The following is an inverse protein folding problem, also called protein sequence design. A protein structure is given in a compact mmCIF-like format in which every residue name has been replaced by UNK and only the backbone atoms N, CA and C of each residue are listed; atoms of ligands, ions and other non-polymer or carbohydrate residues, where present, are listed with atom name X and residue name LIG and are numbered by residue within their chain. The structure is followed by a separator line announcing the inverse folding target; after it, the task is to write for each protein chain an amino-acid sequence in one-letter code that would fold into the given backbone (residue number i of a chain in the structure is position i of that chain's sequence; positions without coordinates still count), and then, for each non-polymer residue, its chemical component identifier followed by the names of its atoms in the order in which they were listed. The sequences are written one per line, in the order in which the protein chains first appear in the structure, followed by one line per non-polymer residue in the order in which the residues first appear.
data_IF_994095198130
#
_entry.id   IF_994095198130
#
_cell.length_a   1.000
_cell.length_b   1.000
_cell.length_c   1.000
_cell.angle_alpha   90.00
_cell.angle_beta   90.00
_cell.angle_gamma   90.00
#
_symmetry.space_group_name_H-M   'P 1'
#
loop_
_entity.id
_entity.type
_entity.pdbx_description
1 polymer ?
#
# COMPACT_ATOMS: atom_id res chain seq x y z
N UNK A 1 -20.16 -41.71 -81.95
CA UNK A 1 -19.42 -42.04 -80.23
C UNK A 1 -19.28 -41.12 -79.54
N UNK A 2 -20.33 -41.25 -78.11
CA UNK A 2 -21.19 -40.38 -77.37
C UNK A 2 -19.83 -39.87 -76.78
N UNK A 3 -19.85 -38.34 -75.76
CA UNK A 3 -19.60 -38.03 -74.61
C UNK A 3 -20.75 -36.94 -74.33
N UNK A 4 -21.39 -37.42 -73.12
CA UNK A 4 -22.09 -36.54 -72.71
C UNK A 4 -21.14 -36.01 -71.04
N UNK A 5 -21.15 -33.84 -71.37
CA UNK A 5 -20.20 -33.47 -70.06
C UNK A 5 -21.33 -32.75 -69.38
N UNK A 6 -21.22 -33.36 -68.40
CA UNK A 6 -22.29 -32.98 -67.31
C UNK A 6 -21.59 -31.94 -66.67
N UNK A 7 -22.54 -30.95 -66.79
CA UNK A 7 -22.04 -29.77 -65.65
C UNK A 7 -22.74 -29.79 -64.10
N UNK A 8 -21.78 -29.99 -62.96
CA UNK A 8 -22.11 -29.74 -61.72
C UNK A 8 -21.79 -28.26 -61.06
N UNK A 9 -22.69 -27.62 -60.90
CA UNK A 9 -22.91 -26.39 -60.18
C UNK A 9 -23.27 -26.26 -58.82
N UNK A 10 -22.33 -27.76 -57.52
CA UNK A 10 -22.87 -27.34 -56.52
C UNK A 10 -21.59 -27.67 -55.63
N UNK A 11 -21.10 -26.97 -55.22
CA UNK A 11 -19.92 -26.81 -54.45
C UNK A 11 -19.78 -25.63 -53.68
N UNK A 12 -19.55 -24.48 -54.02
CA UNK A 12 -19.78 -22.99 -53.19
C UNK A 12 -20.14 -23.06 -52.21
N UNK A 13 -21.63 -23.04 -51.88
CA UNK A 13 -22.52 -22.21 -50.54
C UNK A 13 -22.26 -23.27 -49.26
N UNK A 14 -21.66 -24.28 -49.16
CA UNK A 14 -21.50 -24.52 -46.99
C UNK A 14 -20.09 -24.34 -46.96
N UNK A 15 -19.39 -23.50 -47.10
CA UNK A 15 -18.39 -22.78 -46.34
C UNK A 15 -18.61 -21.20 -45.72
N UNK A 16 -19.18 -20.04 -46.37
CA UNK A 16 -19.60 -19.07 -46.16
C UNK A 16 -20.75 -19.43 -44.54
N UNK A 17 -21.26 -20.69 -43.72
CA UNK A 17 -22.23 -20.39 -43.30
C UNK A 17 -21.27 -20.88 -41.76
N UNK A 18 -20.08 -21.32 -42.10
CA UNK A 18 -19.60 -22.22 -40.70
C UNK A 18 -18.60 -21.21 -39.88
N UNK A 19 -18.09 -19.72 -40.62
CA UNK A 19 -17.00 -18.88 -40.34
C UNK A 19 -17.34 -17.88 -39.36
N UNK A 20 -19.03 -17.65 -40.00
CA UNK A 20 -19.68 -15.98 -39.02
C UNK A 20 -20.26 -16.64 -37.32
N UNK A 21 -20.58 -17.91 -37.04
CA UNK A 21 -21.16 -18.45 -35.78
C UNK A 21 -20.07 -18.83 -35.05
N UNK A 22 -18.53 -18.41 -35.04
CA UNK A 22 -17.61 -18.56 -34.37
C UNK A 22 -17.09 -17.09 -34.37
N UNK A 23 -17.41 -16.11 -34.64
CA UNK A 23 -16.90 -14.81 -33.94
C UNK A 23 -17.76 -13.99 -33.07
N UNK A 24 -19.10 -14.48 -33.54
CA UNK A 24 -20.29 -14.24 -31.80
C UNK A 24 -20.00 -14.88 -30.79
N UNK A 25 -19.42 -15.80 -30.86
CA UNK A 25 -19.18 -16.73 -29.20
C UNK A 25 -18.19 -16.36 -28.50
N UNK A 26 -16.96 -15.45 -28.99
CA UNK A 26 -16.20 -15.06 -28.01
C UNK A 26 -16.31 -13.62 -27.90
N UNK A 27 -17.79 -13.20 -28.04
CA UNK A 27 -17.96 -11.69 -27.31
C UNK A 27 -18.48 -11.82 -25.66
N UNK A 28 -18.07 -13.05 -25.30
CA UNK A 28 -18.78 -14.13 -23.96
C UNK A 28 -17.92 -12.70 -22.89
N UNK A 29 -18.93 -11.66 -22.31
CA UNK A 29 -18.49 -11.53 -21.28
C UNK A 29 -17.03 -10.91 -20.41
N UNK A 30 -16.11 -10.41 -21.40
CA UNK A 30 -15.52 -9.58 -20.61
C UNK A 30 -15.89 -8.64 -19.07
N UNK A 31 -16.65 -9.16 -18.22
CA UNK A 31 -16.84 -7.98 -16.88
C UNK A 31 -15.31 -7.93 -16.43
N UNK A 32 -14.98 -6.68 -16.81
CA UNK A 32 -14.20 -6.38 -15.80
C UNK A 32 -14.69 -6.54 -14.81
N UNK A 33 -14.32 -7.45 -13.79
CA UNK A 33 -14.76 -6.94 -12.54
C UNK A 33 -14.12 -5.73 -11.88
N UNK A 34 -15.29 -4.39 -11.64
CA UNK A 34 -14.75 -3.33 -11.43
C UNK A 34 -14.12 -3.49 -10.02
N UNK A 35 -12.59 -3.19 -10.20
CA UNK A 35 -11.93 -2.93 -8.56
C UNK A 35 -12.65 -2.20 -7.85
N UNK A 36 -13.39 -3.07 -6.61
CA UNK A 36 -14.48 -2.15 -5.81
C UNK A 36 -13.21 -0.41 -5.37
N UNK A 37 -13.71 0.06 -5.08
CA UNK A 37 -13.71 1.66 -4.55
C UNK A 37 -12.63 1.04 -3.48
N UNK A 38 -11.00 1.25 -3.44
CA UNK A 38 -10.40 1.00 -1.93
C UNK A 38 -10.75 2.18 -1.17
N UNK A 39 -11.68 2.63 -0.87
CA UNK A 39 -11.97 3.97 0.23
C UNK A 39 -12.82 3.39 1.41
N UNK A 40 -13.06 4.26 2.24
CA UNK A 40 -13.96 4.42 3.58
C UNK A 40 -15.36 4.19 3.36
N UNK A 41 -16.01 3.15 3.69
CA UNK A 41 -17.75 3.16 3.75
C UNK A 41 -18.46 3.89 4.70
N UNK A 42 -17.36 4.31 5.79
CA UNK A 42 -17.97 4.43 6.94
C UNK A 42 -17.03 5.51 7.88
N UNK A 43 -17.47 6.56 8.19
CA UNK A 43 -16.16 7.82 9.02
C UNK A 43 -15.77 6.87 9.82
N UNK A 44 -16.38 5.67 10.62
CA UNK A 44 -15.41 5.05 11.75
C UNK A 44 -14.55 3.81 11.59
N UNK A 45 -14.49 3.88 10.02
CA UNK A 45 -13.20 2.95 9.79
C UNK A 45 -11.99 3.97 9.28
N UNK A 46 -12.24 5.18 9.18
CA UNK A 46 -10.87 6.06 9.35
C UNK A 46 -10.37 5.81 10.64
N UNK A 47 -9.09 6.20 10.35
CA UNK A 47 -8.17 5.68 11.57
C UNK A 47 -6.59 6.79 11.35
N UNK A 48 -6.27 7.62 12.36
CA UNK A 48 -5.15 8.55 12.33
C UNK A 48 -4.09 8.11 13.04
N UNK A 49 -2.88 7.47 12.46
CA UNK A 49 -1.71 6.66 13.33
C UNK A 49 -0.54 7.60 13.48
N UNK A 50 -0.06 7.61 14.71
CA UNK A 50 1.25 7.99 15.34
C UNK A 50 2.34 7.02 15.88
N UNK A 51 3.18 7.30 15.84
CA UNK A 51 4.55 6.92 16.97
C UNK A 51 3.98 7.09 18.05
N UNK A 52 4.77 6.24 18.85
CA UNK A 52 4.53 6.46 20.53
C UNK A 52 5.86 7.28 21.24
N UNK A 53 7.06 7.40 19.86
CA UNK A 53 8.15 7.89 20.64
C UNK A 53 8.87 7.05 21.66
N UNK A 54 8.16 5.78 21.92
CA UNK A 54 9.53 5.01 22.76
C UNK A 54 9.08 3.51 22.46
N UNK A 55 8.31 3.58 21.38
CA UNK A 55 8.32 1.59 20.93
C UNK A 55 9.87 1.50 19.56
N UNK A 56 11.09 1.03 19.61
CA UNK A 56 11.51 1.08 18.36
C UNK A 56 11.29 -0.01 17.66
N UNK A 57 11.50 -0.09 15.95
CA UNK A 57 11.47 -0.98 15.45
C UNK A 57 12.14 -1.93 15.59
N UNK A 58 12.07 -2.75 16.15
CA UNK A 58 12.92 -3.93 17.00
C UNK A 58 14.61 -3.91 16.34
N UNK A 59 15.34 -4.59 16.57
CA UNK A 59 17.06 -4.92 16.25
C UNK A 59 17.05 -4.93 14.68
N UNK A 60 16.11 -4.66 13.87
CA UNK A 60 16.13 -4.54 12.47
C UNK A 60 16.00 -3.90 11.59
N UNK A 61 15.53 -2.66 12.17
CA UNK A 61 16.11 -1.20 11.10
C UNK A 61 17.50 -1.09 10.59
N UNK A 62 17.66 -0.48 9.46
CA UNK A 62 18.80 0.12 8.87
C UNK A 62 19.90 1.21 9.91
N UNK A 63 18.86 1.53 10.34
CA UNK A 63 19.93 2.55 11.51
C UNK A 63 19.46 2.32 12.58
N UNK A 64 18.75 1.55 13.03
CA UNK A 64 18.27 1.54 14.81
C UNK A 64 17.52 2.31 15.09
N UNK A 65 16.95 3.32 14.79
CA UNK A 65 16.35 4.36 15.29
C UNK A 65 15.09 4.43 14.78
N UNK A 66 14.35 3.69 14.12
CA UNK A 66 12.87 3.38 13.41
C UNK A 66 12.12 3.66 14.81
N UNK A 67 10.88 3.98 14.62
CA UNK A 67 10.15 4.29 15.71
C UNK A 67 8.66 3.27 15.02
N UNK A 68 8.11 2.51 15.99
CA UNK A 68 6.84 1.82 15.63
C UNK A 68 5.63 2.91 15.06
N UNK A 69 4.53 3.32 14.42
CA UNK A 69 3.33 3.44 14.44
C UNK A 69 2.11 2.89 14.72
N UNK A 70 2.48 2.51 16.14
CA UNK A 70 1.25 1.47 16.99
C UNK A 70 0.41 2.52 18.11
N UNK A 71 -0.22 4.52 17.62
CA UNK A 71 -0.77 4.92 18.28
C UNK A 71 -1.68 5.20 17.51
N UNK A 72 -3.24 5.04 18.04
CA UNK A 72 -4.22 5.78 17.51
C UNK A 72 -4.77 7.38 17.87
N UNK A 73 -4.89 8.19 17.20
CA UNK A 73 -5.29 9.62 17.87
C UNK A 73 -6.16 9.04 17.42
N UNK A 74 -7.67 9.33 18.57
CA UNK A 74 -8.87 9.35 18.30
C UNK A 74 -9.74 10.65 18.11
N UNK A 75 -10.55 10.95 18.53
CA UNK A 75 -11.35 12.27 17.56
C UNK A 75 -11.05 13.23 19.12
N UNK A 76 -11.00 13.00 20.13
CA UNK A 76 -10.41 13.36 21.12
C UNK A 76 -9.34 14.30 20.98
N UNK A 77 -8.01 13.97 20.13
CA UNK A 77 -6.74 13.99 20.39
C UNK A 77 -6.25 13.26 21.43
N UNK A 78 -6.79 12.08 21.98
CA UNK A 78 -6.31 11.26 22.66
C UNK A 78 -5.25 10.55 22.05
N UNK A 79 -4.55 9.56 22.42
CA UNK A 79 -3.53 8.26 21.95
C UNK A 79 -3.82 6.98 22.73
N UNK A 80 -4.08 6.45 21.43
CA UNK A 80 -4.55 4.64 22.30
C UNK A 80 -3.57 4.04 21.67
N UNK A 81 -3.41 2.55 22.12
CA UNK A 81 -2.37 1.72 21.78
C UNK A 81 -3.30 1.30 20.59
N UNK A 82 -2.42 1.06 19.42
CA UNK A 82 -3.24 0.65 17.95
C UNK A 82 -3.04 -0.98 17.56
N UNK A 83 -3.58 -1.84 17.27
CA UNK A 83 -3.54 -2.96 16.46
C UNK A 83 -4.21 -3.20 15.63
N UNK A 84 -3.62 -3.63 14.52
CA UNK A 84 -4.65 -3.99 13.25
C UNK A 84 -5.83 -5.06 13.60
N UNK A 85 -6.93 -5.61 13.43
CA UNK A 85 -7.89 -6.27 14.14
C UNK A 85 -7.78 -7.40 13.31
N UNK A 86 -7.83 -8.54 14.00
CA UNK A 86 -8.12 -9.46 12.88
C UNK A 86 -9.15 -10.11 12.00
N UNK A 87 -8.74 -10.21 11.15
CA UNK A 87 -9.54 -10.34 9.70
C UNK A 87 -9.90 -8.70 9.08
N UNK A 88 -9.38 -8.10 9.51
CA UNK A 88 -8.31 -6.38 8.94
C UNK A 88 -7.69 -6.38 8.04
N UNK A 89 -7.60 -5.38 7.41
CA UNK A 89 -6.19 -4.29 6.92
C UNK A 89 -6.65 -2.90 7.12
N UNK A 90 -5.21 -2.70 7.60
CA UNK A 90 -4.69 -1.26 7.68
C UNK A 90 -4.59 -0.99 5.72
N UNK A 91 -5.33 0.00 5.20
CA UNK A 91 -5.41 1.10 3.94
C UNK A 91 -4.56 2.51 4.47
N UNK A 92 -3.41 2.54 4.79
CA UNK A 92 -2.54 3.92 4.45
C UNK A 92 -2.28 4.59 2.94
N UNK A 93 -3.22 5.83 3.42
CA UNK A 93 -3.98 6.41 2.10
C UNK A 93 -2.34 7.89 1.87
N UNK A 94 -1.69 8.46 3.33
CA UNK A 94 -1.03 9.19 3.40
C UNK A 94 -0.57 9.04 4.52
N UNK A 95 0.09 11.03 5.14
CA UNK A 95 0.59 11.23 6.17
C UNK A 95 1.48 12.61 6.25
N UNK A 96 2.12 12.56 7.03
CA UNK A 96 2.76 13.47 7.50
C UNK A 96 4.10 12.79 8.42
N UNK A 97 5.36 13.48 8.23
CA UNK A 97 6.39 12.94 8.69
C UNK A 97 7.16 14.10 9.29
N UNK A 98 7.78 14.45 10.69
CA UNK A 98 8.59 14.71 11.11
C UNK A 98 9.79 14.18 11.90
N UNK A 99 10.58 15.04 11.72
CA UNK A 99 12.10 14.76 11.94
C UNK A 99 12.80 16.02 12.93
N UNK A 100 13.14 15.55 13.76
CA UNK A 100 13.55 16.27 14.91
C UNK A 100 15.51 15.87 15.22
N UNK A 101 16.23 16.28 14.51
CA UNK A 101 17.83 15.92 14.82
C UNK A 101 19.36 17.05 15.61
N UNK A 102 18.12 18.45 15.46
CA UNK A 102 19.07 19.30 16.45
C UNK A 102 20.48 19.46 15.45
N UNK A 103 20.53 18.81 14.26
CA UNK A 103 22.07 19.02 13.43
C UNK A 103 21.44 19.75 12.14
N UNK A 104 21.60 21.02 11.93
CA UNK A 104 20.90 22.22 10.90
C UNK A 104 21.94 21.28 9.77
N UNK A 105 21.13 21.93 8.44
CA UNK A 105 21.52 22.08 7.16
C UNK A 105 21.98 20.01 6.79
N UNK A 106 22.14 19.31 7.06
CA UNK A 106 21.81 17.81 6.83
C UNK A 106 20.32 17.45 6.12
N UNK A 107 20.86 16.72 5.06
CA UNK A 107 19.59 15.97 4.51
C UNK A 107 19.91 14.77 4.99
N UNK A 108 18.43 14.06 5.29
CA UNK A 108 17.69 12.62 5.86
C UNK A 108 16.55 11.97 4.87
N UNK A 109 16.67 11.08 4.81
CA UNK A 109 15.83 10.06 4.23
C UNK A 109 15.38 9.64 5.55
N UNK A 110 13.64 9.37 4.89
CA UNK A 110 12.70 8.69 6.08
C UNK A 110 12.21 7.60 5.24
N UNK A 111 12.31 6.21 6.16
CA UNK A 111 11.30 5.49 5.35
C UNK A 111 10.22 5.21 6.13
N UNK A 112 8.87 4.80 5.68
CA UNK A 112 7.65 4.26 6.17
C UNK A 112 8.24 2.59 5.81
N UNK A 113 8.32 1.48 6.37
CA UNK A 113 8.68 0.19 5.94
C UNK A 113 7.52 -0.70 6.95
N UNK A 114 6.83 -1.76 6.53
CA UNK A 114 6.16 -3.25 6.60
C UNK A 114 7.60 -3.82 7.57
N UNK A 115 6.93 -3.87 9.04
CA UNK A 115 7.90 -4.30 9.94
C UNK A 115 7.60 -6.00 10.28
N UNK A 116 8.56 -6.74 9.72
CA UNK A 116 8.01 -7.93 9.75
C UNK A 116 8.92 -8.89 11.08
N UNK A 117 9.39 -8.51 11.70
CA UNK A 117 10.26 -8.96 12.76
C UNK A 117 11.54 -10.05 11.86
N UNK A 118 12.65 -9.47 12.05
CA UNK A 118 13.66 -10.19 11.58
C UNK A 118 14.83 -9.68 11.48
N UNK A 119 15.80 -8.58 11.79
CA UNK A 119 17.13 -8.39 11.95
C UNK A 119 17.28 -7.38 10.76
N UNK A 120 16.36 -7.39 9.57
CA UNK A 120 16.87 -7.00 8.17
C UNK A 120 15.71 -5.80 8.21
N UNK A 121 15.91 -4.56 7.39
CA UNK A 121 14.73 -3.72 7.21
C UNK A 121 13.38 -4.04 6.59
N UNK A 122 12.57 -3.36 7.13
CA UNK A 122 10.96 -4.23 6.46
C UNK A 122 11.54 -3.40 4.65
N UNK A 123 10.19 -4.17 4.11
CA UNK A 123 9.75 -3.28 2.89
C UNK A 123 9.84 -1.97 2.80
N UNK A 124 10.16 -0.76 2.61
CA UNK A 124 9.66 0.48 2.36
C UNK A 124 8.56 0.67 1.13
N UNK A 125 7.29 1.15 2.17
CA UNK A 125 6.14 1.38 1.44
C UNK A 125 6.10 2.69 1.14
N UNK A 126 6.78 4.03 1.72
CA UNK A 126 7.27 5.28 1.12
C UNK A 126 8.74 5.80 1.88
N UNK A 127 9.30 6.24 0.79
CA UNK A 127 10.32 7.21 1.44
C UNK A 127 10.23 8.82 0.60
N UNK A 128 10.70 9.67 1.71
CA UNK A 128 11.10 11.27 2.12
C UNK A 128 12.22 11.45 2.06
N UNK A 129 12.56 12.68 1.42
CA UNK A 129 13.78 13.00 1.53
C UNK A 129 13.81 13.94 2.05
N UNK A 130 14.10 14.62 3.16
CA UNK A 130 14.01 16.09 3.98
C UNK A 130 15.23 17.13 4.21
N UNK A 131 15.06 18.04 3.60
CA UNK A 131 16.25 18.91 4.05
C UNK A 131 16.01 19.13 5.77
N UNK A 132 16.55 19.35 6.41
CA UNK A 132 16.45 20.01 7.66
C UNK A 132 17.22 21.81 7.95
N UNK A 133 15.85 21.89 8.96
CA UNK A 133 16.15 23.67 9.03
C UNK A 133 17.37 24.03 9.82
N UNK A 134 17.72 25.05 10.20
CA UNK A 134 18.80 25.82 10.79
C UNK A 134 18.53 25.51 12.48
N UNK A 135 17.21 24.82 12.75
CA UNK A 135 17.21 24.37 14.10
C UNK A 135 17.66 22.62 13.72
N UNK A 136 17.39 21.83 12.77
CA UNK A 136 17.79 20.50 12.60
C UNK A 136 16.50 20.04 12.56
N UNK A 137 15.72 20.36 12.10
CA UNK A 137 14.09 19.35 11.84
C UNK A 137 13.59 19.69 10.49
N UNK A 138 13.03 18.52 10.39
CA UNK A 138 12.34 18.86 8.99
C UNK A 138 10.90 18.10 8.70
N UNK A 139 10.22 18.79 7.67
CA UNK A 139 8.81 17.53 7.83
C UNK A 139 8.50 17.37 6.44
N UNK A 140 7.86 16.80 6.00
CA UNK A 140 7.11 16.80 5.12
C UNK A 140 6.40 15.73 4.53
N UNK A 141 4.91 15.91 3.74
CA UNK A 141 3.55 15.61 3.92
C UNK A 141 3.70 14.72 2.36
N UNK A 142 2.98 13.39 2.86
CA UNK A 142 2.95 12.48 1.57
C UNK A 142 1.38 12.18 1.31
N UNK A 143 0.93 11.49 -0.13
CA UNK A 143 0.18 11.10 -0.76
C UNK A 143 0.75 9.31 -0.71
N UNK A 144 -0.38 8.30 -0.48
CA UNK A 144 -0.32 7.06 -1.45
C UNK A 144 -1.70 7.06 -1.98
N UNK A 145 -1.32 6.77 -3.38
CA UNK A 145 -2.57 6.63 -4.31
C UNK A 145 -1.92 5.22 -5.12
N UNK A 146 -2.76 4.25 -5.18
CA UNK A 146 -4.38 4.48 -4.30
C UNK A 146 -4.04 3.95 -3.25
N UNK A 147 -2.65 3.89 -2.31
CA UNK A 147 -2.70 3.40 -1.01
C UNK A 147 -1.92 2.16 -0.37
N UNK A 148 -1.25 2.11 0.46
CA UNK A 148 -0.77 1.14 0.84
C UNK A 148 -1.88 -0.52 1.59
N UNK A 149 -1.49 -1.33 1.38
CA UNK A 149 -2.37 -2.37 2.28
C UNK A 149 -1.00 -2.97 3.54
N UNK A 150 -1.55 -2.49 4.58
CA UNK A 150 -1.16 -3.45 5.78
C UNK A 150 -1.87 -4.50 6.46
N UNK A 151 -1.01 -5.50 6.39
CA UNK A 151 -2.11 -6.77 7.01
C UNK A 151 -1.23 -6.79 8.42
N UNK A 152 -2.09 -7.45 9.39
CA UNK A 152 -1.83 -8.01 10.74
C UNK A 152 -1.27 -9.30 10.37
N UNK A 153 0.20 -9.24 10.73
CA UNK A 153 0.94 -10.64 11.29
C UNK A 153 0.67 -11.00 12.68
N UNK A 154 0.58 -12.47 12.49
CA UNK A 154 0.41 -13.19 14.13
C UNK A 154 1.86 -13.33 14.64
N UNK A 155 2.76 -13.49 14.01
CA UNK A 155 4.24 -12.99 14.31
C UNK A 155 4.09 -12.58 15.35
N UNK A 156 4.89 -12.50 16.57
CA UNK A 156 5.36 -11.37 18.25
C UNK A 156 6.68 -10.75 17.58
N UNK A 157 6.92 -9.39 17.93
CA UNK A 157 6.06 -8.44 18.02
C UNK A 157 5.53 -8.16 16.97
N UNK A 158 3.71 -7.84 16.94
CA UNK A 158 2.87 -7.56 16.43
C UNK A 158 2.83 -6.77 15.34
N UNK A 159 3.12 -7.11 13.96
CA UNK A 159 3.78 -6.70 12.49
C UNK A 159 2.68 -4.96 12.06
N UNK A 160 3.96 -4.16 12.56
CA UNK A 160 2.84 -2.76 12.05
C UNK A 160 3.97 -1.57 11.25
N UNK A 161 3.81 -0.85 11.14
CA UNK A 161 4.25 0.02 10.37
C UNK A 161 5.44 0.88 10.87
N UNK A 162 6.72 1.01 10.67
CA UNK A 162 7.74 1.36 10.96
C UNK A 162 8.33 2.66 10.41
N UNK A 163 8.22 3.94 11.15
CA UNK A 163 9.19 5.03 10.14
C UNK A 163 10.61 4.77 11.19
N UNK A 164 11.87 4.46 10.22
CA UNK A 164 12.90 4.73 9.82
C UNK A 164 13.75 6.30 9.53
N UNK A 165 14.89 6.33 10.14
CA UNK A 165 15.45 7.33 9.09
C UNK A 165 16.99 6.73 8.61
N UNK A 166 17.31 7.45 7.65
CA UNK A 166 18.77 7.06 7.18
C UNK A 166 19.76 8.55 6.91
N UNK A 167 20.72 8.24 7.69
CA UNK A 167 21.77 9.42 8.08
C UNK A 167 21.78 10.74 9.00
N UNK A 168 20.83 10.06 9.94
CA UNK A 168 20.63 11.01 10.64
C UNK A 168 20.15 10.24 12.28
N UNK A 169 21.42 9.57 12.77
CA UNK A 169 21.16 8.15 14.30
C UNK A 169 21.20 9.13 15.21
N UNK A 170 20.09 8.73 15.82
CA UNK A 170 19.41 9.31 17.34
C UNK A 170 18.52 10.36 16.90
N UNK A 171 18.18 10.50 15.43
CA UNK A 171 16.89 11.29 15.54
C UNK A 171 15.60 10.80 15.99
N UNK A 172 14.39 12.21 16.06
CA UNK A 172 13.36 11.75 16.67
C UNK A 172 12.92 11.46 15.80
N UNK A 173 11.79 11.19 15.33
CA UNK A 173 11.19 10.74 14.06
C UNK A 173 9.27 10.20 14.73
N UNK A 174 8.72 11.31 13.95
CA UNK A 174 6.99 11.20 14.72
C UNK A 174 6.48 11.47 13.27
N UNK A 175 5.89 10.39 12.74
CA UNK A 175 5.15 9.75 11.82
C UNK A 175 3.61 10.27 12.45
N UNK A 176 2.99 10.06 11.54
CA UNK A 176 1.50 10.79 11.76
C UNK A 176 0.68 9.81 10.45
N UNK A 177 0.37 9.02 10.31
CA UNK A 177 -0.54 8.34 8.86
C UNK A 177 -1.83 8.46 9.38
N UNK A 178 -2.49 8.55 8.11
CA UNK A 178 -3.92 8.69 7.92
C UNK A 178 -4.53 7.17 6.76
N UNK A 179 -5.42 6.68 7.36
CA UNK A 179 -5.70 5.68 6.04
C UNK A 179 -7.14 4.76 6.93
N UNK A 180 -7.70 4.06 6.79
CA UNK A 180 -8.94 3.46 7.18
C UNK A 180 -9.12 1.55 7.23
N UNK A 181 -10.09 1.03 8.22
CA UNK A 181 -9.73 -0.11 8.28
C UNK A 181 -10.90 -0.78 7.46
N UNK A 182 -10.07 -1.85 6.55
CA UNK A 182 -11.22 -2.86 5.47
C UNK A 182 -11.22 -4.01 6.15
N UNK A 183 -11.93 -4.59 5.32
CA UNK A 183 -12.06 -6.59 5.49
C UNK A 183 -10.85 -7.25 4.83
N UNK A 184 -9.93 -7.88 5.02
CA UNK A 184 -9.65 -9.07 4.61
C UNK A 184 -10.12 -9.78 4.05
N UNK A 185 -10.28 -9.95 2.54
CA UNK A 185 -11.03 -10.71 1.63
C UNK A 185 -10.12 -11.39 0.61
#
# INVERSE_FOLDING_TARGET
MSFPWTDHPETCDRIAAAILTFIGAVLSCAHVAAAGTLAPNKASQVVTLSTSGGTPCGAGGPAGNGQLVDQQIDPTGSNNSFQIPTGKVLVVTGGTILVDFGVAGNSVTVFLEEFGGGGGGGNPVHMSSLVLDSNGSGHADFVLDPGVIVKAVTASPVQGICADTQGAPGAVINATLHGFLAPDK
#
